data_IF_266743137913
#
_entry.id   IF_266743137913
#
_cell.length_a   1.000
_cell.length_b   1.000
_cell.length_c   1.000
_cell.angle_alpha   90.00
_cell.angle_beta   90.00
_cell.angle_gamma   90.00
#
_symmetry.space_group_name_H-M   'P 1'
#
loop_
_entity.id
_entity.type
_entity.pdbx_description
1 polymer ?
#
# COMPACT_ATOMS: atom_id res chain seq x y z
N UNK A 1 -21.10 9.11 9.02
CA UNK A 1 -20.50 8.65 7.68
C UNK A 1 -19.19 9.03 7.64
N UNK A 2 -18.02 8.61 7.96
CA UNK A 2 -16.85 9.13 7.98
C UNK A 2 -16.66 9.25 5.98
N UNK A 3 -16.09 10.34 5.41
CA UNK A 3 -16.00 10.74 4.35
C UNK A 3 -15.12 9.82 3.40
N UNK A 4 -14.17 8.94 4.04
CA UNK A 4 -13.26 7.93 3.72
C UNK A 4 -13.52 6.62 3.42
N UNK A 5 -15.08 6.32 3.54
CA UNK A 5 -15.66 5.21 3.21
C UNK A 5 -16.10 4.78 1.84
N UNK A 6 -16.35 5.82 1.37
CA UNK A 6 -16.91 5.72 -0.37
C UNK A 6 -16.39 6.30 -1.96
N UNK A 7 -15.47 5.54 -2.38
CA UNK A 7 -15.41 6.08 -3.20
C UNK A 7 -15.71 5.51 -4.40
N UNK A 8 -16.38 5.61 -5.75
CA UNK A 8 -16.82 5.22 -6.71
C UNK A 8 -16.59 4.48 -7.62
N UNK A 9 -14.67 6.07 -7.94
CA UNK A 9 -13.83 5.92 -8.65
C UNK A 9 -12.79 4.44 -8.52
N UNK A 10 -12.76 3.73 -7.17
CA UNK A 10 -11.75 2.56 -7.16
C UNK A 10 -12.37 1.04 -7.47
N UNK A 11 -11.67 0.55 -8.30
CA UNK A 11 -12.17 -0.55 -8.93
C UNK A 11 -12.14 -1.94 -7.48
N UNK A 12 -13.49 -2.90 -7.95
CA UNK A 12 -13.36 -4.38 -7.18
C UNK A 12 -11.63 -4.92 -7.51
N UNK A 13 -11.46 -5.96 -6.33
CA UNK A 13 -10.36 -6.45 -6.50
C UNK A 13 -10.34 -7.56 -7.54
N UNK A 14 -9.72 -8.20 -7.67
CA UNK A 14 -9.01 -9.62 -8.56
C UNK A 14 -9.47 -10.23 -7.27
N UNK A 15 -10.61 -11.32 -6.85
CA UNK A 15 -10.52 -12.57 -5.56
C UNK A 15 -11.59 -11.81 -4.40
N UNK A 16 -11.06 -12.51 -3.26
CA UNK A 16 -11.87 -11.64 -2.09
C UNK A 16 -10.55 -11.29 -1.18
N UNK A 17 -9.59 -10.35 -1.40
CA UNK A 17 -8.91 -10.01 -0.37
C UNK A 17 -9.35 -8.95 1.00
N UNK A 18 -8.49 -9.69 1.47
CA UNK A 18 -9.04 -8.55 3.21
C UNK A 18 -8.94 -7.57 2.94
N UNK A 19 -10.08 -6.74 3.09
CA UNK A 19 -10.60 -5.22 3.26
C UNK A 19 -11.20 -5.22 2.08
N UNK A 20 -12.27 -6.31 0.85
CA UNK A 20 -12.70 -5.97 0.21
C UNK A 20 -14.22 -6.86 1.32
N UNK A 21 -15.44 -6.01 1.26
CA UNK A 21 -16.84 -6.84 1.59
C UNK A 21 -17.44 -7.14 0.30
N UNK A 22 -17.71 -8.21 -0.45
CA UNK A 22 -18.54 -8.46 -1.28
C UNK A 22 -20.26 -8.34 -1.14
N UNK A 23 -20.84 -7.94 -2.06
CA UNK A 23 -22.74 -7.99 -2.08
C UNK A 23 -23.02 -9.14 -0.85
N UNK A 24 -23.85 -8.74 -0.32
CA UNK A 24 -24.35 -9.22 0.76
C UNK A 24 -23.96 -10.06 1.91
N UNK A 25 -22.74 -9.52 2.15
CA UNK A 25 -21.97 -9.37 3.87
C UNK A 25 -22.90 -9.14 4.75
N UNK A 26 -22.88 -10.30 6.05
CA UNK A 26 -23.58 -10.38 7.04
C UNK A 26 -23.78 -8.57 7.85
N UNK A 27 -22.59 -7.62 7.82
CA UNK A 27 -22.85 -6.40 8.72
C UNK A 27 -22.82 -5.08 7.71
N UNK A 28 -23.29 -4.91 6.54
CA UNK A 28 -24.19 -4.08 5.62
C UNK A 28 -24.13 -2.86 5.98
N UNK A 29 -22.89 -2.61 5.11
CA UNK A 29 -22.18 -0.99 4.34
C UNK A 29 -22.97 -1.60 2.49
N UNK A 30 -24.37 -1.17 2.72
CA UNK A 30 -24.97 -1.87 1.64
C UNK A 30 -24.10 -0.87 0.44
N UNK A 31 -23.44 -2.37 -0.43
CA UNK A 31 -23.06 -1.75 -1.88
C UNK A 31 -24.16 -1.28 -2.68
N UNK A 32 -24.48 -0.07 -3.04
CA UNK A 32 -25.69 0.63 -4.45
C UNK A 32 -25.03 0.25 -5.33
N UNK A 33 -25.62 -1.25 -5.74
CA UNK A 33 -26.25 -1.86 -7.39
C UNK A 33 -24.49 -2.48 -7.60
N UNK A 34 -23.48 -2.78 -7.29
CA UNK A 34 -21.99 -3.03 -7.28
C UNK A 34 -22.39 -4.47 -6.80
N UNK A 35 -20.60 -4.96 -7.09
CA UNK A 35 -20.33 -6.46 -6.74
C UNK A 35 -19.57 -6.11 -4.71
N UNK A 36 -19.59 -5.41 -4.28
CA UNK A 36 -18.95 -5.40 -2.76
C UNK A 36 -18.57 -3.88 -2.78
N UNK A 37 -17.75 -3.52 -1.87
CA UNK A 37 -17.52 -2.22 -1.38
C UNK A 37 -16.16 -3.01 -0.72
N UNK A 38 -14.77 -2.07 -0.70
CA UNK A 38 -13.72 -1.89 0.14
C UNK A 38 -14.02 -1.08 1.60
N UNK A 39 -13.64 -1.73 2.37
CA UNK A 39 -13.81 -1.33 4.09
C UNK A 39 -13.57 0.35 3.94
N UNK A 40 -12.77 0.61 3.61
CA UNK A 40 -12.03 2.35 3.69
C UNK A 40 -11.61 2.39 1.81
N UNK A 41 -12.60 3.01 1.33
CA UNK A 41 -11.98 3.23 -0.32
C UNK A 41 -11.21 3.78 -0.74
N UNK A 42 -10.60 4.91 0.40
CA UNK A 42 -9.62 6.18 0.11
C UNK A 42 -8.14 5.11 0.43
N UNK A 43 -8.32 4.32 1.30
CA UNK A 43 -6.83 3.05 1.63
C UNK A 43 -7.05 2.59 0.68
N UNK A 44 -7.52 2.10 -0.31
CA UNK A 44 -7.48 1.09 -1.56
C UNK A 44 -7.21 2.28 -2.03
N UNK A 45 -7.33 3.54 -2.30
CA UNK A 45 -7.23 4.64 -3.82
C UNK A 45 -5.81 4.74 -3.44
N UNK A 46 -5.39 4.90 -2.12
CA UNK A 46 -3.69 5.19 -1.76
C UNK A 46 -2.94 3.90 -1.95
N UNK A 47 -3.44 2.81 -1.73
CA UNK A 47 -2.68 1.75 -1.88
C UNK A 47 -2.41 1.60 -4.04
N UNK A 48 -3.07 1.87 -4.56
CA UNK A 48 -3.41 2.21 -5.93
C UNK A 48 -2.32 2.76 -6.45
N UNK A 49 -2.35 4.33 -6.47
CA UNK A 49 -1.31 4.92 -7.00
C UNK A 49 -0.28 4.86 -5.89
N UNK A 50 -0.03 4.29 -4.75
CA UNK A 50 1.02 4.34 -4.05
C UNK A 50 1.87 3.12 -4.48
N UNK A 51 1.50 2.00 -4.89
CA UNK A 51 1.61 0.78 -5.85
C UNK A 51 2.26 1.05 -6.83
N UNK A 52 1.71 1.87 -7.58
CA UNK A 52 2.08 2.40 -8.95
C UNK A 52 2.85 3.15 -9.14
N UNK A 53 3.39 3.97 -8.41
CA UNK A 53 4.39 4.96 -8.47
C UNK A 53 5.39 4.65 -7.46
N UNK A 54 5.47 3.42 -6.57
CA UNK A 54 6.51 2.47 -6.27
C UNK A 54 7.34 1.44 -7.56
N UNK A 55 6.08 0.63 -8.32
CA UNK A 55 6.80 0.25 -9.46
C UNK A 55 7.19 0.81 -10.76
N UNK A 56 6.98 1.82 -10.78
CA UNK A 56 7.51 3.38 -11.43
C UNK A 56 9.29 3.82 -10.99
N UNK A 57 9.44 3.34 -9.67
CA UNK A 57 10.40 4.33 -9.13
C UNK A 57 10.17 5.66 -8.20
N UNK A 58 9.63 6.09 -8.68
CA UNK A 58 8.80 7.27 -8.12
C UNK A 58 8.28 7.41 -6.89
N UNK A 59 9.32 7.12 -5.22
CA UNK A 59 9.35 6.11 -4.26
C UNK A 59 8.96 7.14 -3.54
N UNK A 60 9.06 8.62 -3.23
CA UNK A 60 8.73 9.66 -2.76
C UNK A 60 7.66 10.23 -2.72
N UNK A 61 6.75 10.04 -4.18
CA UNK A 61 5.21 10.08 -4.42
C UNK A 61 4.36 9.29 -3.98
N UNK A 62 5.00 7.95 -3.99
CA UNK A 62 4.76 6.87 -3.33
C UNK A 62 4.51 6.80 -1.78
N UNK A 63 5.47 7.24 -1.16
CA UNK A 63 5.86 7.58 0.25
C UNK A 63 4.51 8.42 0.36
N UNK A 64 4.08 9.30 -0.41
CA UNK A 64 3.15 10.64 0.18
C UNK A 64 2.33 10.31 0.00
N UNK A 65 1.33 9.32 -1.25
CA UNK A 65 0.20 8.44 -0.86
C UNK A 65 -0.34 7.75 0.07
N UNK A 66 0.82 6.98 0.93
CA UNK A 66 0.76 6.32 1.87
C UNK A 66 0.91 7.18 3.18
N UNK A 67 1.48 7.99 3.52
CA UNK A 67 1.50 8.95 4.42
C UNK A 67 0.17 10.00 4.66
N UNK A 68 -0.11 10.82 3.19
CA UNK A 68 -1.75 11.07 3.60
C UNK A 68 -2.82 10.21 3.87
N UNK A 69 -3.05 9.27 3.89
CA UNK A 69 -3.85 8.43 4.34
C UNK A 69 -3.30 7.42 5.94
N UNK A 70 -2.53 7.24 6.11
CA UNK A 70 -1.89 6.90 7.36
C UNK A 70 -2.33 7.69 8.76
N UNK A 71 -2.67 8.78 8.49
CA UNK A 71 -3.13 10.21 9.32
C UNK A 71 -4.23 9.51 9.74
N UNK A 72 -5.32 9.35 8.46
CA UNK A 72 -6.50 9.24 8.88
C UNK A 72 -7.54 8.23 9.42
N UNK A 73 -5.92 7.36 10.46
CA UNK A 73 -6.12 6.14 11.33
C UNK A 73 -5.88 5.99 12.45
N UNK A 74 -6.80 5.91 13.40
CA UNK A 74 -6.23 5.72 14.82
C UNK A 74 -5.32 4.36 15.44
N UNK A 75 -4.71 4.83 16.38
CA UNK A 75 -2.99 4.44 16.78
C UNK A 75 -3.76 2.98 16.72
N UNK A 76 -3.01 1.74 16.85
CA UNK A 76 -2.81 0.56 17.30
C UNK A 76 -3.91 -0.03 16.02
N UNK A 77 -4.28 0.50 14.84
CA UNK A 77 -4.94 -0.15 14.16
C UNK A 77 -4.93 -1.39 13.28
N UNK A 78 -5.09 -1.69 12.02
CA UNK A 78 -4.42 -3.05 11.12
C UNK A 78 -4.12 -1.88 10.05
N UNK A 79 -4.84 -0.94 9.70
CA UNK A 79 -5.18 0.30 8.63
C UNK A 79 -3.95 0.75 8.77
N UNK A 80 -3.78 1.83 10.11
CA UNK A 80 -3.04 2.21 10.73
C UNK A 80 -1.31 1.73 10.39
N UNK A 81 -0.87 0.59 11.22
CA UNK A 81 0.09 -0.14 11.26
C UNK A 81 0.50 -0.76 9.36
N UNK A 82 -0.54 -1.25 8.39
CA UNK A 82 -0.02 -0.65 7.02
C UNK A 82 0.20 0.05 6.70
N UNK A 83 -0.59 1.08 6.69
CA UNK A 83 -0.54 2.53 5.96
C UNK A 83 1.22 3.06 6.14
N UNK A 84 1.38 2.52 7.79
CA UNK A 84 2.57 3.24 8.31
C UNK A 84 3.64 2.10 7.72
N UNK A 85 3.23 0.92 7.31
CA UNK A 85 4.31 -0.12 7.22
C UNK A 85 4.68 -0.04 5.90
N UNK A 86 3.34 0.47 4.68
CA UNK A 86 3.94 0.83 3.34
C UNK A 86 4.68 2.27 3.39
N UNK A 87 4.07 3.28 4.40
CA UNK A 87 5.01 4.54 4.46
C UNK A 87 6.43 4.16 4.80
N UNK A 88 6.93 3.42 5.13
CA UNK A 88 8.51 3.14 5.38
C UNK A 88 9.21 2.20 4.13
N UNK A 89 8.50 1.89 3.52
CA UNK A 89 8.51 0.50 2.37
C UNK A 89 9.14 1.41 1.30
N UNK A 90 8.43 2.73 1.03
CA UNK A 90 8.47 4.00 0.11
C UNK A 90 9.78 4.27 0.59
N UNK A 91 9.96 4.80 2.11
CA UNK A 91 10.91 5.73 2.03
C UNK A 91 12.35 4.88 1.88
N UNK A 92 12.54 3.76 2.84
CA UNK A 92 13.53 2.77 2.45
C UNK A 92 13.54 2.54 1.02
N UNK A 93 12.88 2.44 0.19
CA UNK A 93 13.64 2.30 -1.30
C UNK A 93 14.07 3.82 -1.95
N UNK A 94 13.59 4.71 -1.51
CA UNK A 94 13.88 6.54 -1.59
C UNK A 94 15.10 6.80 -1.34
N UNK A 95 15.30 6.12 0.29
CA UNK A 95 17.23 5.94 0.86
C UNK A 95 18.27 5.31 -0.38
N UNK A 96 17.61 4.12 -0.36
CA UNK A 96 18.50 3.50 -1.35
C UNK A 96 18.84 4.10 -2.54
N UNK A 97 17.83 3.89 -3.32
CA UNK A 97 18.15 4.70 -4.91
C UNK A 97 18.64 6.08 -5.07
N UNK A 98 18.07 7.13 -4.58
CA UNK A 98 18.07 8.50 -4.74
C UNK A 98 19.44 8.94 -4.01
N UNK A 99 19.39 7.84 -2.78
CA UNK A 99 20.79 8.63 -2.15
C UNK A 99 21.77 8.18 -1.67
N UNK A 100 21.62 6.66 -2.20
CA UNK A 100 22.59 5.89 -1.93
C UNK A 100 23.25 4.49 -0.80
N UNK A 101 21.86 4.96 0.05
CA UNK A 101 21.68 5.54 1.95
C UNK A 101 21.63 4.02 2.27
N UNK A 102 21.97 2.93 2.07
CA UNK A 102 21.56 1.78 2.35
C UNK A 102 21.69 1.46 3.82
N UNK A 103 22.56 2.36 4.65
CA UNK A 103 22.19 2.32 6.21
C UNK A 103 20.41 2.91 6.65
N UNK A 104 20.45 3.93 5.89
CA UNK A 104 18.78 4.44 5.99
C UNK A 104 17.86 3.67 5.45
N UNK A 105 17.89 3.31 4.28
CA UNK A 105 17.30 2.23 3.78
C UNK A 105 16.76 0.63 5.16
N UNK A 106 17.94 0.36 5.36
CA UNK A 106 17.80 -1.04 6.21
C UNK A 106 17.18 -0.17 7.97
N UNK A 107 17.48 0.54 8.55
CA UNK A 107 16.85 0.99 9.34
C UNK A 107 15.42 1.21 8.92
N UNK A 108 14.80 1.70 7.85
CA UNK A 108 13.61 1.94 8.11
C UNK A 108 12.29 0.90 7.29
N UNK A 109 13.05 0.01 6.85
CA UNK A 109 12.91 -2.03 6.44
C UNK A 109 12.32 -2.50 8.18
N UNK A 110 13.69 -2.51 8.48
CA UNK A 110 12.91 -3.05 9.99
C UNK A 110 12.08 -2.48 10.69
N UNK A 111 11.93 -1.00 10.71
CA UNK A 111 10.61 -0.22 11.10
C UNK A 111 8.99 -1.05 10.55
N UNK A 112 9.17 -0.98 9.00
CA UNK A 112 8.17 -1.58 8.35
C UNK A 112 7.95 -2.57 8.73
N UNK A 113 8.84 -3.86 8.81
CA UNK A 113 8.69 -5.02 9.17
C UNK A 113 8.10 -5.54 10.48
N UNK A 114 8.33 -4.32 11.45
CA UNK A 114 7.32 -4.54 12.57
C UNK A 114 5.97 -4.15 12.56
N UNK A 115 5.93 -2.73 11.73
CA UNK A 115 4.26 -2.36 11.91
C UNK A 115 3.27 -3.61 10.97
N UNK A 116 4.23 -3.66 9.88
CA UNK A 116 3.61 -5.09 8.84
C UNK A 116 3.13 -6.28 9.33
N UNK A 117 3.97 -6.57 11.06
CA UNK A 117 3.81 -7.58 11.98
C UNK A 117 2.44 -7.63 11.90
N UNK A 118 1.79 -9.01 11.34
CA UNK A 118 0.16 -9.34 12.09
C UNK A 118 -1.07 -8.78 11.00
N UNK A 119 -0.45 -7.91 10.00
CA UNK A 119 -1.21 -7.47 8.90
C UNK A 119 -1.84 -8.85 7.94
N UNK A 120 -2.61 -8.95 7.33
CA UNK A 120 -3.23 -10.15 6.65
C UNK A 120 -1.79 -9.77 5.54
N UNK A 121 -1.83 -11.28 4.74
CA UNK A 121 -0.33 -11.20 3.58
C UNK A 121 -1.38 -10.72 2.10
N UNK A 122 -2.40 -10.64 2.49
CA UNK A 122 -3.32 -10.34 0.79
C UNK A 122 -4.11 -9.00 1.04
N UNK A 123 -3.48 -8.11 2.18
CA UNK A 123 -4.62 -6.50 2.42
C UNK A 123 -4.13 -5.48 1.79
N UNK A 124 -5.61 -5.27 1.29
CA UNK A 124 -6.22 -4.16 0.19
C UNK A 124 -5.66 -5.18 -1.06
N UNK A 125 -5.43 -6.16 -1.70
CA UNK A 125 -4.61 -6.50 -2.36
C UNK A 125 -3.38 -7.05 -2.84
N UNK A 126 -3.09 -6.03 -2.05
CA UNK A 126 -1.14 -6.29 -1.96
C UNK A 126 -0.47 -7.48 -1.38
N UNK A 127 0.39 -8.32 -2.29
CA UNK A 127 0.78 -9.58 -1.48
C UNK A 127 2.34 -9.03 -0.66
N UNK A 128 1.58 -8.77 0.85
CA UNK A 128 2.47 -8.53 1.71
C UNK A 128 3.66 -9.76 2.08
N UNK A 129 3.05 -11.05 1.64
CA UNK A 129 4.06 -12.00 1.86
C UNK A 129 5.17 -11.90 1.20
N UNK A 130 5.32 -11.78 0.12
CA UNK A 130 6.05 -10.48 -1.11
C UNK A 130 6.98 -9.68 -0.41
N UNK A 131 6.11 -8.45 0.03
CA UNK A 131 7.06 -7.36 0.52
C UNK A 131 7.70 -7.61 1.84
N UNK A 132 7.35 -8.28 2.90
CA UNK A 132 8.11 -8.51 3.80
C UNK A 132 9.67 -10.12 3.39
N UNK A 133 9.20 -10.34 2.33
CA UNK A 133 10.18 -11.37 2.24
C UNK A 133 11.13 -10.64 1.45
N UNK A 134 10.89 -9.58 0.58
CA UNK A 134 11.46 -8.61 -0.42
C UNK A 134 12.62 -8.00 0.77
N UNK A 135 11.87 -7.42 1.80
CA UNK A 135 12.38 -6.07 2.57
C UNK A 135 13.45 -7.12 3.92
N UNK A 136 12.94 -8.54 4.01
CA UNK A 136 13.65 -8.91 5.31
C UNK A 136 15.47 -9.58 3.97
N UNK A 137 15.02 -10.08 2.80
CA UNK A 137 16.56 -10.13 2.11
C UNK A 137 17.27 -8.71 1.85
N UNK A 138 16.75 -8.07 1.46
CA UNK A 138 17.03 -6.33 1.23
C UNK A 138 18.12 -5.51 2.62
N UNK A 139 17.62 -6.59 3.92
CA UNK A 139 18.57 -6.37 5.01
C UNK A 139 19.67 -6.44 5.06
N UNK A 140 20.65 -8.09 4.11
CA UNK A 140 21.20 -8.28 3.75
C UNK A 140 22.21 -8.01 2.95
N UNK A 141 21.03 -8.08 1.57
CA UNK A 141 21.70 -7.53 -0.06
C UNK A 141 20.51 -6.63 -0.28
N UNK A 142 21.06 -5.30 -0.62
CA UNK A 142 20.06 -4.35 -1.05
C UNK A 142 19.69 -4.55 -2.38
N UNK A 143 20.72 -5.06 -3.31
CA UNK A 143 20.40 -5.49 -4.70
C UNK A 143 19.35 -6.58 -5.08
N UNK A 144 18.32 -7.09 -3.69
CA UNK A 144 17.69 -7.40 -4.49
C UNK A 144 16.10 -7.16 -4.63
N UNK A 145 16.42 -5.52 -4.58
CA UNK A 145 15.18 -4.48 -4.75
C UNK A 145 15.77 -3.99 -5.77
N UNK A 146 16.49 -4.72 -6.51
CA UNK A 146 16.49 -4.08 -8.35
C UNK A 146 15.99 -4.58 -9.02
N UNK A 147 14.74 -4.30 -9.73
CA UNK A 147 13.79 -4.34 -10.57
C UNK A 147 12.43 -5.07 -9.71
N UNK A 148 12.77 -5.25 -8.80
CA UNK A 148 11.73 -5.73 -7.54
C UNK A 148 10.63 -4.78 -7.85
N UNK A 149 9.16 -5.27 -7.83
CA UNK A 149 8.03 -4.74 -7.86
C UNK A 149 6.88 -5.42 -7.20
N UNK A 150 5.97 -4.37 -6.38
CA UNK A 150 5.33 -4.93 -4.99
C UNK A 150 4.05 -5.23 -6.32
N UNK A 151 3.84 -6.49 -6.16
CA UNK A 151 2.45 -7.41 -6.37
C UNK A 151 0.84 -6.70 -6.20
N UNK A 152 0.20 -5.94 -6.64
CA UNK A 152 -0.51 -6.01 -6.23
C UNK A 152 -2.29 -6.42 -7.22
N UNK A 153 -2.92 -7.31 -6.70
CA UNK A 153 -4.22 -7.98 -7.49
C UNK A 153 -3.76 -8.60 -7.97
N UNK A 154 -2.63 -9.37 -8.09
CA UNK A 154 -1.59 -10.56 -8.47
C UNK A 154 -0.84 -9.48 -9.82
N UNK A 155 -0.68 -8.74 -9.76
CA UNK A 155 0.27 -8.44 -10.95
C UNK A 155 1.32 -7.20 -10.55
N UNK A 156 1.63 -6.65 -11.61
CA UNK A 156 2.82 -5.62 -11.33
C UNK A 156 2.44 -4.09 -12.14
N UNK A 157 1.60 -3.46 -11.52
CA UNK A 157 1.26 -2.19 -12.65
C UNK A 157 1.64 -1.01 -12.18
N UNK A 158 2.54 -0.15 -13.07
CA UNK A 158 2.88 0.79 -12.80
C UNK A 158 2.67 1.81 -13.15
N UNK A 159 2.80 3.13 -13.17
CA UNK A 159 2.28 4.71 -12.54
C UNK A 159 1.82 5.04 -14.08
N UNK A 160 0.41 5.64 -14.28
CA UNK A 160 -0.08 6.51 -15.38
C UNK A 160 0.11 7.67 -14.78
N UNK A 161 -0.48 8.74 -15.75
CA UNK A 161 -0.15 10.46 -15.48
C UNK A 161 -1.33 10.50 -13.97
N UNK A 162 -2.29 9.93 -14.47
CA UNK A 162 -3.18 9.82 -12.59
C UNK A 162 -2.19 9.66 -11.34
N UNK A 163 -2.27 9.29 -11.26
CA UNK A 163 -0.64 8.58 -10.55
C UNK A 163 -0.31 9.70 -9.73
N UNK A 164 0.44 10.41 -10.55
CA UNK A 164 1.27 11.68 -10.10
C UNK A 164 0.89 12.80 -10.32
N UNK A 165 -0.19 12.71 -10.72
CA UNK A 165 -1.41 14.02 -10.41
C UNK A 165 -2.32 13.73 -9.51
N UNK A 166 -2.59 12.50 -8.77
CA UNK A 166 -2.66 12.32 -7.30
C UNK A 166 -1.97 12.60 -6.52
N UNK A 167 -0.71 12.23 -6.70
CA UNK A 167 0.56 12.66 -5.56
C UNK A 167 0.68 14.06 -5.25
N UNK A 168 0.68 14.47 -6.84
CA UNK A 168 0.84 16.15 -6.68
C UNK A 168 -0.27 16.94 -5.53
N UNK A 169 -1.21 16.56 -5.53
CA UNK A 169 -2.53 17.48 -5.23
C UNK A 169 -2.74 16.82 -3.65
N UNK A 170 -2.10 15.57 -2.94
CA UNK A 170 -1.68 15.55 -1.47
C UNK A 170 -1.30 16.89 -0.39
#
# INVERSE_FOLDING_TARGET
MDEHTRDPTVEPPVGNPTGWRPEGAVDDVAAIGGPGAWEHATLRRAVVHGVRLYNAGEFHESHDCFEDEWYNYGSGTTESAFAHGMVQVAAGAYKHFDFENDDGMRSLFRTALQYLQGVPNDYYGVDLLDVRTTLTNALNDPAVLDGWKIRLDGETPTAEPEDLEYAERL
#
